data_IF_760748539995
#
_entry.id   IF_760748539995
#
_cell.length_a   1.000
_cell.length_b   1.000
_cell.length_c   1.000
_cell.angle_alpha   90.00
_cell.angle_beta   90.00
_cell.angle_gamma   90.00
#
_symmetry.space_group_name_H-M   'P 1'
#
loop_
_entity.id
_entity.type
_entity.pdbx_description
1 polymer ?
#
# COMPACT_ATOMS: atom_id res chain seq x y z
N UNK A 1 53.74 28.63 -34.87
CA UNK A 1 53.26 27.70 -33.90
C UNK A 1 53.60 28.91 -32.66
N UNK A 2 52.17 28.40 -32.02
CA UNK A 2 51.28 27.14 -31.93
C UNK A 2 49.65 27.63 -31.05
N UNK A 3 48.36 27.30 -31.63
CA UNK A 3 47.39 27.69 -31.28
C UNK A 3 47.29 27.24 -29.72
N UNK A 4 46.46 27.98 -28.95
CA UNK A 4 45.97 27.76 -27.55
C UNK A 4 44.61 28.10 -27.73
N UNK A 5 43.77 26.85 -27.94
CA UNK A 5 42.33 26.64 -27.72
C UNK A 5 42.18 25.83 -26.78
N UNK A 6 41.84 26.64 -25.26
CA UNK A 6 41.48 25.83 -24.21
C UNK A 6 40.28 26.18 -23.74
N UNK A 7 39.45 24.97 -23.46
CA UNK A 7 37.88 24.09 -23.88
C UNK A 7 37.32 24.57 -22.50
N UNK A 8 35.87 25.24 -22.36
CA UNK A 8 35.51 26.01 -20.89
C UNK A 8 34.62 23.97 -20.71
N UNK A 9 35.55 23.55 -19.61
CA UNK A 9 34.40 22.32 -19.18
C UNK A 9 32.96 22.83 -18.34
N UNK A 10 32.04 22.80 -19.03
CA UNK A 10 30.75 23.44 -18.20
C UNK A 10 30.82 21.69 -17.87
N UNK A 11 30.54 21.18 -16.43
CA UNK A 11 30.06 20.16 -15.72
C UNK A 11 28.75 20.41 -15.51
N UNK A 12 27.88 20.19 -16.59
CA UNK A 12 26.08 19.99 -16.82
C UNK A 12 26.17 18.92 -15.54
N UNK A 13 25.62 19.02 -14.61
CA UNK A 13 25.34 17.84 -13.49
C UNK A 13 23.52 18.07 -14.43
N UNK A 14 23.13 16.91 -15.10
CA UNK A 14 22.04 16.12 -14.98
C UNK A 14 21.79 15.34 -14.10
N UNK A 15 20.76 16.33 -13.38
CA UNK A 15 19.33 15.65 -12.62
C UNK A 15 18.73 14.78 -13.60
N UNK A 16 19.01 13.62 -13.71
CA UNK A 16 18.40 12.70 -14.19
C UNK A 16 17.41 12.37 -12.66
N UNK A 17 15.90 13.22 -12.97
CA UNK A 17 14.61 12.76 -12.65
C UNK A 17 14.57 11.26 -12.53
N UNK A 18 14.94 10.20 -12.10
CA UNK A 18 14.14 8.88 -12.13
C UNK A 18 12.29 9.30 -11.90
N UNK A 19 11.71 9.40 -12.86
CA UNK A 19 10.31 9.25 -12.92
C UNK A 19 9.91 8.15 -12.99
N UNK A 20 10.32 7.06 -11.74
CA UNK A 20 9.80 5.81 -12.16
C UNK A 20 8.08 5.85 -11.86
N UNK A 21 7.66 6.01 -13.15
CA UNK A 21 5.89 5.88 -13.51
C UNK A 21 5.74 4.32 -13.42
N UNK A 22 5.76 4.34 -11.90
CA UNK A 22 4.91 3.38 -11.25
C UNK A 22 3.39 3.67 -11.82
N UNK A 23 2.72 2.71 -12.73
CA UNK A 23 1.34 2.54 -12.51
C UNK A 23 1.17 2.18 -11.21
N UNK A 24 0.53 2.71 -10.20
CA UNK A 24 -0.29 2.26 -9.20
C UNK A 24 -1.23 0.97 -9.30
N UNK A 25 -0.55 -0.23 -9.09
CA UNK A 25 -1.22 -1.14 -8.88
C UNK A 25 -2.21 -1.34 -7.52
N UNK A 26 -3.67 -1.05 -7.76
CA UNK A 26 -4.86 -0.72 -6.80
C UNK A 26 -5.07 -1.46 -5.54
N UNK A 27 -3.16 -2.42 -5.13
CA UNK A 27 -3.23 -2.72 -3.78
C UNK A 27 -1.57 -2.57 -2.73
N UNK A 28 -1.16 -1.75 -4.29
CA UNK A 28 0.52 -1.58 -3.57
C UNK A 28 0.26 -0.68 -2.31
N UNK A 29 0.74 -0.95 -1.31
CA UNK A 29 0.34 -0.05 -0.10
C UNK A 29 1.71 0.67 -0.71
N UNK A 30 1.60 2.27 -0.93
CA UNK A 30 2.47 2.94 -1.78
C UNK A 30 3.95 3.19 -0.71
N UNK A 31 5.30 2.71 -1.49
CA UNK A 31 6.87 2.31 -0.83
C UNK A 31 6.61 4.23 -0.54
N UNK A 32 6.82 4.62 0.65
CA UNK A 32 7.10 5.84 1.54
C UNK A 32 8.47 6.58 0.65
N UNK A 33 7.94 6.88 -0.86
CA UNK A 33 8.51 7.91 -0.90
C UNK A 33 8.65 9.57 0.02
N UNK A 34 9.72 9.68 0.68
CA UNK A 34 9.69 10.99 1.38
C UNK A 34 8.47 12.31 0.82
N UNK A 35 7.85 12.27 1.41
CA UNK A 35 7.05 13.63 1.75
C UNK A 35 6.62 14.26 3.19
N UNK A 36 7.54 15.39 3.29
CA UNK A 36 7.99 15.71 4.24
C UNK A 36 6.96 17.06 4.73
N UNK A 37 5.35 16.82 4.97
CA UNK A 37 4.87 18.00 5.66
C UNK A 37 4.69 17.83 6.85
N UNK A 38 5.24 19.20 7.83
CA UNK A 38 5.13 19.06 9.50
C UNK A 38 3.83 18.89 9.69
N UNK A 39 3.67 17.85 11.04
CA UNK A 39 2.74 18.70 11.85
C UNK A 39 3.20 17.37 13.27
N UNK A 40 3.21 18.05 14.41
CA UNK A 40 3.68 17.45 15.70
C UNK A 40 2.85 16.07 15.87
N UNK A 41 3.57 15.29 16.38
CA UNK A 41 3.58 14.35 17.89
C UNK A 41 1.88 13.48 18.00
N UNK A 42 2.20 12.56 18.44
CA UNK A 42 0.87 11.67 18.62
C UNK A 42 0.11 10.95 17.46
N UNK A 43 0.79 9.78 16.82
CA UNK A 43 0.00 9.29 15.33
C UNK A 43 -1.85 9.20 15.53
N UNK A 44 -2.00 9.92 14.74
CA UNK A 44 -3.56 10.04 14.20
C UNK A 44 -3.95 8.90 13.89
N UNK A 45 -3.38 7.74 13.95
CA UNK A 45 -3.88 6.00 13.11
C UNK A 45 -5.36 5.97 13.81
N UNK A 46 -6.26 6.07 12.75
CA UNK A 46 -7.91 6.19 13.11
C UNK A 46 -8.46 5.53 12.07
N UNK A 47 -7.90 4.33 11.80
CA UNK A 47 -8.96 3.55 10.87
C UNK A 47 -10.27 3.78 10.66
N UNK A 48 -10.82 3.58 11.64
CA UNK A 48 -12.19 3.41 11.65
C UNK A 48 -12.90 4.72 11.10
N UNK A 49 -12.46 5.66 11.51
CA UNK A 49 -13.07 6.91 11.32
C UNK A 49 -12.15 7.14 9.71
N UNK A 50 -11.53 6.42 9.14
CA UNK A 50 -11.43 7.26 7.42
C UNK A 50 -11.64 5.37 6.79
N UNK A 51 -11.93 4.60 7.16
CA UNK A 51 -12.60 4.19 6.02
C UNK A 51 -14.32 3.28 6.35
N UNK A 52 -14.67 4.88 6.94
CA UNK A 52 -16.24 4.77 7.47
C UNK A 52 -16.82 5.24 6.15
N UNK A 53 -18.03 5.21 5.69
CA UNK A 53 -19.10 5.91 4.99
C UNK A 53 -18.90 7.36 4.87
N UNK A 54 -18.83 8.18 6.09
CA UNK A 54 -18.97 9.43 5.73
C UNK A 54 -17.74 10.11 5.61
N UNK A 55 -16.53 9.03 5.50
CA UNK A 55 -15.03 9.34 4.99
C UNK A 55 -15.14 9.35 3.60
N UNK A 56 -16.24 8.87 2.51
CA UNK A 56 -16.52 9.15 1.49
C UNK A 56 -17.66 10.68 0.66
N UNK A 57 -18.23 10.64 2.53
CA UNK A 57 -19.01 11.86 2.16
C UNK A 57 -20.56 11.58 2.88
N UNK A 58 -21.11 12.13 3.44
CA UNK A 58 -22.12 12.56 4.73
C UNK A 58 -23.72 11.88 4.35
N UNK A 59 -23.94 12.10 2.53
CA UNK A 59 -25.43 12.16 1.95
C UNK A 59 -25.22 11.44 0.81
N UNK A 60 -24.64 10.13 1.02
CA UNK A 60 -24.04 8.84 -0.39
C UNK A 60 -25.36 7.79 0.76
N UNK A 61 -25.79 7.66 -0.93
CA UNK A 61 -26.76 6.54 -0.81
C UNK A 61 -26.37 5.31 -0.83
N UNK A 62 -26.74 3.99 -0.70
CA UNK A 62 -26.60 2.44 -0.44
C UNK A 62 -25.05 2.52 -1.26
N UNK A 63 -23.56 1.69 -0.86
CA UNK A 63 -22.66 1.39 -1.81
C UNK A 63 -23.16 0.93 -3.62
N UNK A 64 -22.80 0.92 -4.15
CA UNK A 64 -22.85 -0.11 -5.73
C UNK A 64 -22.08 -0.79 -5.69
N UNK A 65 -21.10 -1.19 -4.71
CA UNK A 65 -19.96 -2.16 -4.67
C UNK A 65 -19.84 -2.59 -3.37
N UNK A 66 -20.51 -3.82 -2.52
CA UNK A 66 -20.32 -3.76 -1.06
C UNK A 66 -19.67 -5.32 -1.19
N UNK A 67 -18.79 -5.91 -1.00
CA UNK A 67 -17.73 -7.22 -1.15
C UNK A 67 -17.13 -7.44 -0.18
N UNK A 68 -16.87 -8.70 0.10
CA UNK A 68 -15.70 -9.67 0.49
C UNK A 68 -15.15 -10.16 -0.46
N UNK A 69 -13.53 -10.12 0.11
CA UNK A 69 -12.88 -10.81 -0.53
C UNK A 69 -11.94 -11.65 0.18
N UNK A 70 -11.50 -12.96 0.39
CA UNK A 70 -10.70 -13.48 1.60
C UNK A 70 -8.91 -13.47 0.46
N UNK A 71 -7.86 -12.84 0.80
CA UNK A 71 -6.94 -12.71 0.18
C UNK A 71 -5.73 -13.29 0.79
N UNK A 72 -4.77 -14.22 0.40
CA UNK A 72 -4.14 -15.18 1.24
C UNK A 72 -2.30 -15.11 -0.05
N UNK A 73 -1.55 -15.26 1.51
CA UNK A 73 -0.52 -14.93 0.38
C UNK A 73 0.15 -13.54 -0.20
N UNK A 74 -0.11 -12.47 0.71
CA UNK A 74 0.14 -11.20 -0.28
C UNK A 74 1.49 -10.43 0.55
N UNK A 75 2.71 -10.16 0.03
CA UNK A 75 3.60 -9.30 0.37
C UNK A 75 3.70 -8.14 0.66
N UNK A 76 4.33 -8.22 1.43
CA UNK A 76 4.38 -6.55 2.36
C UNK A 76 5.43 -5.80 2.56
N UNK A 77 5.99 -4.91 2.08
CA UNK A 77 7.20 -3.80 2.34
C UNK A 77 7.03 -3.05 3.09
N UNK A 78 8.65 -2.72 3.53
CA UNK A 78 8.82 -1.89 4.61
C UNK A 78 9.60 -0.52 4.38
N UNK A 79 10.42 0.39 5.32
CA UNK A 79 11.19 0.83 4.92
C UNK A 79 12.31 0.31 4.80
N UNK A 80 13.69 0.67 3.60
CA UNK A 80 14.90 1.02 3.37
C UNK A 80 15.03 -0.27 1.80
N UNK A 81 15.97 -0.87 2.20
CA UNK A 81 15.97 -1.97 1.10
C UNK A 81 16.60 -3.22 1.53
N UNK A 82 16.01 -3.93 0.58
CA UNK A 82 16.25 -5.89 1.79
C UNK A 82 18.11 -5.99 2.41
N UNK A 83 18.15 -6.54 3.47
CA UNK A 83 19.68 -6.78 3.86
C UNK A 83 20.60 -7.78 3.00
N UNK A 84 19.08 -8.88 2.67
CA UNK A 84 19.37 -9.89 1.53
C UNK A 84 20.00 -9.45 0.49
N UNK A 85 18.95 -8.59 -0.34
CA UNK A 85 18.95 -8.16 -1.62
C UNK A 85 19.43 -6.84 -1.94
N UNK A 86 20.85 -6.45 -2.07
CA UNK A 86 20.76 -4.74 -1.63
C UNK A 86 20.55 -3.89 -3.46
N UNK A 87 19.65 -3.32 -3.26
CA UNK A 87 19.11 -2.81 -4.37
C UNK A 87 17.43 -2.89 -4.40
N UNK A 88 17.14 -3.81 -3.91
CA UNK A 88 15.40 -4.38 -3.66
C UNK A 88 15.32 -3.24 -2.42
N UNK A 89 13.74 -3.77 -2.45
CA UNK A 89 12.41 -3.09 -1.77
C UNK A 89 12.71 -3.96 -0.41
N UNK A 90 12.54 -3.70 0.74
CA UNK A 90 12.33 -4.13 1.93
C UNK A 90 10.82 -4.77 2.31
N UNK A 91 10.73 -6.70 1.63
CA UNK A 91 9.84 -6.75 1.62
C UNK A 91 9.97 -7.74 3.29
N UNK A 92 9.40 -7.84 3.89
CA UNK A 92 9.66 -8.32 5.44
C UNK A 92 8.58 -9.12 5.93
N UNK A 93 7.37 -9.33 5.28
CA UNK A 93 6.10 -10.86 5.42
C UNK A 93 5.78 -10.98 4.17
N UNK A 94 4.89 -11.84 4.84
CA UNK A 94 3.48 -12.47 3.70
C UNK A 94 2.53 -12.56 4.88
N UNK A 95 1.15 -11.78 4.51
CA UNK A 95 0.18 -11.72 4.68
C UNK A 95 -1.12 -12.20 4.39
N UNK A 96 -2.26 -12.57 5.21
CA UNK A 96 -3.57 -13.08 4.60
C UNK A 96 -4.43 -11.96 5.33
N UNK A 97 -5.98 -12.17 5.08
CA UNK A 97 -6.85 -11.09 5.28
C UNK A 97 -8.15 -11.10 4.68
N UNK A 98 -9.05 -10.89 5.27
CA UNK A 98 -10.26 -10.11 4.63
C UNK A 98 -10.39 -9.13 4.15
N UNK A 99 -10.50 -8.37 3.02
CA UNK A 99 -10.95 -7.26 2.28
C UNK A 99 -12.61 -7.04 2.37
N UNK A 100 -12.71 -5.47 3.07
CA UNK A 100 -14.05 -5.12 2.38
C UNK A 100 -14.13 -4.22 2.07
N UNK A 101 -14.52 -4.31 0.47
CA UNK A 101 -14.26 -3.07 -0.44
C UNK A 101 -15.64 -2.63 -0.68
N UNK A 102 -15.96 -1.09 -0.18
CA UNK A 102 -17.09 -0.55 -0.95
C UNK A 102 -17.14 0.61 -1.42
N UNK A 103 -18.03 1.02 -2.42
CA UNK A 103 -17.40 1.96 -3.61
C UNK A 103 -19.01 2.28 -3.57
N UNK A 104 -18.89 3.49 -3.64
CA UNK A 104 -19.96 4.69 -3.52
C UNK A 104 -20.02 5.89 -4.72
N UNK A 105 -20.89 6.04 -6.02
CA UNK A 105 -20.74 6.85 -6.49
C UNK A 105 -21.21 8.23 -6.11
N UNK A 106 -20.00 9.48 -6.40
CA UNK A 106 -19.62 10.84 -5.72
C UNK A 106 -19.89 11.53 -7.18
N UNK A 107 -20.16 11.56 -7.99
CA UNK A 107 -20.79 11.88 -9.14
C UNK A 107 -20.73 11.14 -10.49
N UNK A 108 -20.83 12.22 -11.79
CA UNK A 108 -20.91 11.17 -12.84
C UNK A 108 -19.38 10.46 -12.91
N UNK A 109 -19.65 9.19 -12.95
CA UNK A 109 -18.27 8.77 -13.39
C UNK A 109 -17.04 8.86 -12.41
N UNK A 110 -17.17 9.24 -10.71
CA UNK A 110 -16.62 9.45 -9.86
C UNK A 110 -17.29 8.44 -8.86
N UNK A 111 -16.12 8.25 -8.40
CA UNK A 111 -16.42 6.94 -7.15
C UNK A 111 -14.86 7.44 -5.81
N UNK A 112 -15.57 6.89 -5.00
CA UNK A 112 -15.07 7.10 -3.58
C UNK A 112 -15.36 5.34 -3.14
N UNK A 113 -14.40 4.69 -2.89
CA UNK A 113 -13.70 3.75 -2.64
C UNK A 113 -13.19 3.76 -0.59
N UNK A 114 -14.01 2.66 0.47
CA UNK A 114 -13.07 2.05 1.53
C UNK A 114 -13.32 0.75 1.28
N UNK A 115 -11.48 0.39 1.50
CA UNK A 115 -11.26 -0.73 1.62
C UNK A 115 -10.49 -1.13 3.06
N UNK A 116 -11.64 -1.92 3.60
CA UNK A 116 -11.03 -2.57 4.91
C UNK A 116 -10.50 -3.96 5.36
N UNK A 117 -9.13 -4.00 6.17
CA UNK A 117 -8.69 -5.75 6.07
C UNK A 117 -8.76 -5.78 7.39
N UNK A 118 -9.61 -7.07 7.33
CA UNK A 118 -9.63 -7.56 8.84
C UNK A 118 -9.42 -8.49 8.91
N UNK A 119 -9.64 -9.21 10.40
CA UNK A 119 -8.94 -10.44 10.98
C UNK A 119 -7.44 -11.11 9.81
N UNK A 120 -6.99 -10.03 9.84
CA UNK A 120 -5.36 -10.05 9.19
C UNK A 120 -4.43 -10.95 9.90
N UNK A 121 -3.13 -11.31 9.35
CA UNK A 121 -2.80 -12.46 10.21
C UNK A 121 -1.29 -12.00 9.30
N UNK A 122 0.15 -11.44 9.54
CA UNK A 122 1.26 -11.68 8.85
C UNK A 122 2.20 -12.94 9.67
N UNK A 123 3.19 -12.90 8.59
CA UNK A 123 4.07 -14.11 8.85
C UNK A 123 5.44 -13.87 8.06
N UNK A 124 6.72 -12.98 9.52
CA UNK A 124 7.55 -12.19 8.70
C UNK A 124 8.77 -13.46 8.44
N UNK A 125 9.52 -12.96 7.51
CA UNK A 125 10.31 -13.27 6.72
C UNK A 125 11.99 -13.24 7.59
N UNK A 126 12.29 -14.49 8.37
CA UNK A 126 13.47 -14.45 9.00
C UNK A 126 14.45 -14.19 8.47
N UNK A 127 15.05 -13.67 9.54
CA UNK A 127 16.19 -12.36 9.33
C UNK A 127 16.19 -11.58 8.10
N UNK A 128 15.26 -11.27 7.44
CA UNK A 128 14.95 -9.83 6.99
C UNK A 128 14.82 -8.53 7.75
N UNK A 129 15.15 -7.46 7.32
CA UNK A 129 15.38 -6.56 7.49
C UNK A 129 14.11 -6.04 8.21
N UNK A 130 14.11 -5.79 9.22
CA UNK A 130 12.57 -4.97 10.19
C UNK A 130 11.85 -3.89 9.23
N UNK A 131 10.74 -4.27 9.49
CA UNK A 131 9.55 -3.08 8.66
C UNK A 131 10.13 -1.64 9.28
N UNK A 132 10.57 -1.37 9.99
CA UNK A 132 11.33 0.10 10.64
C UNK A 132 12.33 0.27 10.06
N UNK A 133 12.94 -0.59 8.83
CA UNK A 133 14.10 -0.21 7.47
C UNK A 133 15.56 -0.42 8.62
N UNK A 134 15.46 -1.14 9.89
CA UNK A 134 16.33 -1.81 10.70
C UNK A 134 16.22 -2.45 11.33
N UNK A 135 17.32 -3.20 11.92
CA UNK A 135 17.93 -4.74 12.59
C UNK A 135 17.32 -5.86 11.56
N UNK A 136 17.84 -7.16 12.41
CA UNK A 136 16.75 -8.46 11.29
C UNK A 136 15.86 -9.18 12.15
N UNK A 137 15.02 -9.39 11.71
CA UNK A 137 13.66 -9.88 11.95
C UNK A 137 14.21 -11.53 12.55
N UNK A 138 13.96 -12.03 14.11
CA UNK A 138 13.99 -13.18 14.41
C UNK A 138 13.60 -14.63 14.16
N UNK A 139 13.49 -15.36 14.31
CA UNK A 139 12.97 -16.73 14.25
C UNK A 139 11.70 -16.23 14.87
N UNK A 140 10.49 -16.96 13.95
CA UNK A 140 8.81 -17.19 14.38
C UNK A 140 8.44 -15.97 14.48
N UNK A 141 8.76 -14.85 13.63
CA UNK A 141 8.26 -13.74 13.88
C UNK A 141 6.74 -13.76 13.26
N UNK A 142 5.51 -13.27 13.87
CA UNK A 142 4.37 -13.55 13.32
C UNK A 142 3.07 -12.64 14.22
N UNK A 143 2.10 -12.59 13.97
CA UNK A 143 0.91 -11.38 14.43
C UNK A 143 0.22 -11.14 13.83
N UNK A 144 -0.66 -10.28 14.20
CA UNK A 144 -1.98 -9.72 13.60
C UNK A 144 -1.71 -8.52 13.13
N UNK A 145 -2.63 -7.73 11.70
CA UNK A 145 -2.43 -6.78 10.69
C UNK A 145 -4.20 -6.38 10.72
N UNK A 146 -4.33 -5.65 10.63
CA UNK A 146 -5.51 -4.50 10.76
C UNK A 146 -4.91 -3.15 9.63
N UNK A 147 -6.24 -2.31 9.24
CA UNK A 147 -5.64 -1.57 8.43
C UNK A 147 -6.71 -1.46 7.11
N UNK A 148 -6.48 -0.60 5.73
CA UNK A 148 -6.77 -0.17 4.88
C UNK A 148 -6.73 1.15 4.34
N UNK A 149 -6.85 1.00 2.97
CA UNK A 149 -7.58 2.99 2.76
C UNK A 149 -8.39 3.16 1.94
N UNK A 150 -8.44 4.56 2.06
CA UNK A 150 -9.63 5.32 1.35
C UNK A 150 -9.24 5.70 -0.36
N UNK A 151 -9.94 5.24 -1.38
CA UNK A 151 -9.21 5.58 -2.46
C UNK A 151 -10.46 6.48 -2.94
N UNK A 152 -10.08 7.77 -4.03
CA UNK A 152 -11.15 8.02 -5.32
C UNK A 152 -11.01 7.81 -6.87
N UNK A 153 -11.34 8.05 -7.84
CA UNK A 153 -10.99 7.50 -8.85
C UNK A 153 -12.45 8.17 -10.02
N UNK A 154 -12.05 7.86 -11.26
CA UNK A 154 -12.67 8.54 -11.90
C UNK A 154 -13.23 6.61 -13.10
N UNK A 155 -13.84 6.40 -13.52
CA UNK A 155 -14.40 5.55 -14.40
C UNK A 155 -15.71 5.00 -14.70
N UNK A 156 -15.91 4.42 -15.84
CA UNK A 156 -17.20 3.60 -15.94
C UNK A 156 -17.35 2.17 -15.34
N UNK A 157 -18.42 1.89 -14.24
CA UNK A 157 -18.81 1.15 -13.57
C UNK A 157 -19.34 -0.29 -14.52
N UNK A 158 -18.26 -1.43 -14.73
CA UNK A 158 -18.76 -2.49 -15.90
C UNK A 158 -18.41 -3.40 -14.90
N UNK A 159 -18.54 -4.50 -13.78
CA UNK A 159 -18.94 -5.29 -13.27
C UNK A 159 -18.40 -6.44 -14.37
N UNK A 160 -17.30 -7.25 -13.73
CA UNK A 160 -17.09 -8.80 -14.98
C UNK A 160 -17.89 -9.72 -14.37
N UNK A 161 -17.31 -10.87 -14.06
CA UNK A 161 -17.69 -11.59 -13.26
C UNK A 161 -17.97 -11.91 -11.84
N UNK A 162 -17.08 -10.86 -10.97
CA UNK A 162 -17.99 -10.80 -10.09
C UNK A 162 -18.60 -9.84 -9.35
N UNK A 163 -19.72 -10.58 -8.46
CA UNK A 163 -20.73 -10.11 -7.65
C UNK A 163 -20.73 -8.28 -7.53
N UNK A 164 -21.51 -7.53 -7.66
CA UNK A 164 -21.49 -6.37 -6.68
C UNK A 164 -21.74 -6.23 -5.23
N UNK A 165 -22.26 -7.41 -5.16
CA UNK A 165 -22.53 -7.59 -3.81
C UNK A 165 -21.99 -8.71 -3.18
N UNK A 166 -21.40 -9.05 -1.56
CA UNK A 166 -21.55 -10.31 -1.07
C UNK A 166 -20.11 -10.81 -1.04
N UNK A 167 -19.92 -12.19 -1.06
CA UNK A 167 -18.68 -12.69 -0.98
C UNK A 167 -18.08 -12.50 -2.86
N UNK A 168 -16.79 -12.50 -3.23
CA UNK A 168 -16.63 -12.98 -4.53
C UNK A 168 -15.14 -13.93 -4.61
N UNK A 169 -14.95 -14.24 -2.81
CA UNK A 169 -14.47 -15.75 -3.50
C UNK A 169 -12.79 -15.49 -2.50
N UNK A 170 -12.29 -16.67 -2.93
CA UNK A 170 -10.35 -16.70 -2.38
C UNK A 170 -9.49 -16.59 -3.36
N UNK A 171 -8.83 -15.55 -2.95
CA UNK A 171 -7.36 -15.23 -3.74
C UNK A 171 -6.20 -15.78 -3.29
N UNK A 172 -5.70 -16.42 -3.57
CA UNK A 172 -4.26 -17.06 -3.35
C UNK A 172 -3.18 -15.85 -4.31
N UNK A 173 -2.70 -14.88 -3.39
CA UNK A 173 -2.01 -13.84 -4.90
C UNK A 173 -0.75 -14.80 -4.72
N UNK A 174 -0.16 -15.93 -4.28
CA UNK A 174 0.98 -16.75 -4.24
C UNK A 174 2.32 -15.69 -4.43
N UNK A 175 2.36 -14.62 -3.58
CA UNK A 175 3.81 -13.84 -3.31
C UNK A 175 4.60 -14.76 -2.79
N UNK A 176 6.14 -14.52 -3.25
CA UNK A 176 7.51 -14.40 -2.93
C UNK A 176 8.28 -13.55 -2.35
N UNK A 177 9.08 -13.77 -1.96
CA UNK A 177 10.18 -12.12 -0.88
C UNK A 177 10.63 -11.18 -2.13
N UNK A 178 10.17 -11.49 -3.59
CA UNK A 178 10.59 -10.67 -4.56
C UNK A 178 9.44 -10.13 -5.02
N UNK A 179 8.12 -9.91 -4.39
CA UNK A 179 7.12 -9.44 -4.65
C UNK A 179 6.52 -10.09 -6.21
N UNK A 180 7.06 -11.14 -6.79
CA UNK A 180 6.45 -11.86 -7.73
C UNK A 180 5.32 -12.61 -6.96
N UNK A 181 3.89 -11.80 -7.64
CA UNK A 181 2.65 -12.68 -7.31
C UNK A 181 1.58 -12.78 -8.16
N UNK A 182 1.94 -14.18 -9.10
CA UNK A 182 0.94 -14.48 -10.45
C UNK A 182 -0.05 -14.71 -9.78
N UNK A 183 -0.55 -14.85 -8.50
CA UNK A 183 -2.05 -14.53 -8.13
C UNK A 183 -2.97 -13.16 -8.02
N UNK A 184 -1.82 -12.29 -7.82
CA UNK A 184 -2.78 -11.17 -8.01
C UNK A 184 -3.70 -10.74 -8.77
N UNK A 185 -4.91 -10.45 -7.84
CA UNK A 185 -6.37 -9.90 -8.48
C UNK A 185 -6.65 -8.03 -8.51
N UNK A 186 -6.14 -7.46 -9.69
CA UNK A 186 -6.26 -6.04 -9.13
C UNK A 186 -8.12 -5.43 -8.72
N UNK A 187 -8.68 -5.44 -7.92
CA UNK A 187 -10.25 -5.62 -7.46
C UNK A 187 -10.90 -3.96 -8.65
N UNK A 188 -10.29 -3.33 -8.48
CA UNK A 188 -10.16 -2.03 -9.07
C UNK A 188 -11.25 -2.50 -10.90
N UNK A 189 -9.79 -3.04 -11.07
CA UNK A 189 -10.37 -3.18 -12.42
C UNK A 189 -11.40 -4.38 -12.86
N UNK A 190 -11.66 -5.29 -12.11
CA UNK A 190 -12.83 -6.47 -11.75
C UNK A 190 -14.29 -5.49 -12.12
N UNK A 191 -14.18 -4.20 -11.86
CA UNK A 191 -15.78 -3.20 -12.03
C UNK A 191 -14.86 -2.14 -12.26
N UNK A 192 -14.00 -1.88 -12.78
CA UNK A 192 -13.82 -0.47 -13.35
C UNK A 192 -12.61 -0.62 -14.48
N UNK A 193 -12.81 -1.33 -15.93
CA UNK A 193 -11.56 -2.07 -16.80
C UNK A 193 -11.11 -0.89 -17.04
N UNK A 194 -11.55 0.36 -17.25
CA UNK A 194 -10.67 1.25 -17.73
C UNK A 194 -10.78 2.45 -16.45
N UNK A 195 -10.36 2.71 -14.69
CA UNK A 195 -10.42 3.37 -14.63
C UNK A 195 -9.22 4.95 -14.51
N UNK A 196 -8.90 6.02 -14.23
CA UNK A 196 -8.51 6.65 -14.25
C UNK A 196 -8.18 7.56 -12.85
N UNK A 197 -6.97 8.26 -12.08
CA UNK A 197 -6.34 9.11 -11.22
C UNK A 197 -7.02 8.34 -9.98
N UNK A 198 -6.48 6.92 -9.76
CA UNK A 198 -6.72 6.81 -8.72
C UNK A 198 -5.96 6.92 -7.40
N UNK A 199 -6.02 7.57 -6.50
CA UNK A 199 -5.75 8.33 -5.68
C UNK A 199 -5.97 7.53 -4.44
N UNK A 200 -5.06 7.79 -3.08
CA UNK A 200 -5.44 7.50 -2.07
C UNK A 200 -5.52 8.33 -1.07
N UNK A 201 -6.50 9.45 -0.60
CA UNK A 201 -5.99 10.33 -0.07
C UNK A 201 -5.78 9.88 1.21
N UNK A 202 -5.98 8.56 2.38
CA UNK A 202 -5.62 8.08 3.31
C UNK A 202 -5.50 7.03 3.21
N UNK A 203 -4.09 5.95 3.45
CA UNK A 203 -4.04 4.64 4.10
C UNK A 203 -3.47 4.80 5.29
N UNK A 204 -3.37 3.22 5.95
CA UNK A 204 -2.68 3.18 7.34
C UNK A 204 -2.93 1.41 7.60
N UNK A 205 -2.16 0.63 7.88
CA UNK A 205 -1.97 -0.45 8.50
C UNK A 205 -1.20 -0.18 9.77
N UNK A 206 -1.90 -1.31 11.09
CA UNK A 206 -0.89 -1.43 12.23
C UNK A 206 -0.73 -3.16 12.26
N UNK A 207 0.67 -3.40 12.66
CA UNK A 207 1.10 -4.57 12.42
C UNK A 207 1.40 -5.25 14.17
N UNK A 208 0.79 -5.65 15.16
CA UNK A 208 1.73 -6.10 16.26
C UNK A 208 1.81 -7.96 16.26
N UNK A 209 3.46 -7.69 16.62
CA UNK A 209 3.95 -8.71 16.51
C UNK A 209 4.07 -9.29 18.06
N UNK A 210 3.61 -9.23 19.28
CA UNK A 210 3.80 -9.23 20.80
C UNK A 210 4.75 -9.16 21.61
N UNK A 211 5.51 -9.17 21.78
CA UNK A 211 7.28 -9.36 22.16
C UNK A 211 7.95 -8.46 21.29
N UNK A 212 7.68 -9.01 20.12
CA UNK A 212 8.94 -8.67 18.94
C UNK A 212 8.30 -6.81 18.60
N UNK A 213 7.03 -6.50 18.74
CA UNK A 213 6.88 -4.93 18.64
C UNK A 213 5.59 -4.39 17.98
N UNK A 214 5.42 -3.77 17.79
CA UNK A 214 4.56 -2.74 16.84
C UNK A 214 5.06 -1.72 15.56
N UNK A 215 4.90 -2.19 14.54
CA UNK A 215 4.85 -1.69 13.18
C UNK A 215 3.95 -0.66 13.04
N UNK A 216 3.55 0.26 12.62
CA UNK A 216 2.49 1.31 11.94
C UNK A 216 2.96 1.91 10.42
N UNK A 217 2.79 1.19 9.25
CA UNK A 217 2.53 1.79 8.02
C UNK A 217 1.46 2.62 7.55
N UNK A 218 1.51 4.49 7.44
CA UNK A 218 0.66 4.72 7.07
C UNK A 218 0.91 6.36 6.53
N UNK A 219 0.06 6.97 5.80
CA UNK A 219 0.46 8.55 5.19
C UNK A 219 0.77 9.37 6.38
N UNK A 220 0.56 9.75 6.96
CA UNK A 220 0.72 10.69 8.06
C UNK A 220 1.33 10.11 9.49
N UNK A 221 2.53 8.99 9.34
CA UNK A 221 2.99 8.69 10.35
C UNK A 221 4.36 8.61 10.05
N UNK A 222 5.69 9.18 10.26
CA UNK A 222 6.73 9.34 10.19
C UNK A 222 7.57 8.36 10.43
N UNK A 223 8.61 7.72 9.71
CA UNK A 223 9.45 6.82 10.08
C UNK A 223 9.77 7.11 11.08
N UNK A 224 10.27 7.79 12.08
CA UNK A 224 11.05 7.65 13.30
C UNK A 224 10.17 7.52 14.15
N UNK A 225 8.90 7.68 14.46
CA UNK A 225 8.08 6.97 15.17
C UNK A 225 6.97 5.90 14.57
N UNK A 226 7.23 5.13 13.83
CA UNK A 226 6.69 4.23 12.95
C UNK A 226 6.82 2.99 13.69
N UNK A 227 7.83 2.85 14.35
CA UNK A 227 7.64 1.36 15.50
C UNK A 227 8.73 0.29 14.35
N UNK A 228 8.81 -0.74 15.07
CA UNK A 228 9.75 -1.61 14.34
C UNK A 228 9.07 -3.08 14.77
N UNK A 229 9.36 -4.17 13.82
CA UNK A 229 8.77 -5.88 14.47
C UNK A 229 10.68 -6.50 14.19
N UNK A 230 11.23 -6.88 15.41
CA UNK A 230 12.42 -7.89 14.94
C UNK A 230 12.59 -8.85 15.77
#
# INVERSE_FOLDING_TARGET
MKKITGILFFVLVLFTTFFYSTIAIADDKPDQERRNDDRHNGSNFNSEKQLSKSACGERLGNPVIDVTQKVKNDVDSGFGTSAYFPGEANYWNVESYIRHIKVWSTGEETWCATVAYDGGRFNAFYKQTGPGGTGLIGPDVNGEMRGGYRATFSGTLTPGSWSTHGNVGTFDYDCDLHANCPGRVNWVTQYFPSYSAFDQPWWGWIYKAGSHGTWINAIDVLPAVSGNIL
#
